data_IF_309125132320
#
_entry.id   IF_309125132320
#
_cell.length_a   1.000
_cell.length_b   1.000
_cell.length_c   1.000
_cell.angle_alpha   90.00
_cell.angle_beta   90.00
_cell.angle_gamma   90.00
#
_symmetry.space_group_name_H-M   'P 1'
#
loop_
_entity.id
_entity.type
_entity.pdbx_description
1 polymer ?
#
# COMPACT_ATOMS: atom_id res chain seq x y z
N UNK A 1 13.12 -8.60 25.64
CA UNK A 1 14.05 -8.81 26.60
C UNK A 1 13.95 -7.92 27.67
N UNK A 2 14.27 -6.69 26.71
CA UNK A 2 14.38 -5.18 27.77
C UNK A 2 12.78 -5.07 28.72
N UNK A 3 12.05 -5.80 28.03
CA UNK A 3 10.49 -5.03 29.10
C UNK A 3 9.75 -6.21 29.31
N UNK A 4 10.84 -7.34 29.60
CA UNK A 4 9.92 -9.24 30.09
C UNK A 4 8.87 -9.41 28.93
N UNK A 5 8.73 -8.67 27.65
CA UNK A 5 7.97 -9.12 27.16
C UNK A 5 8.62 -10.44 25.75
N UNK A 6 7.64 -11.50 25.65
CA UNK A 6 8.11 -11.96 24.92
C UNK A 6 7.06 -12.10 23.12
N UNK A 7 7.41 -12.16 22.03
CA UNK A 7 7.13 -11.84 21.17
C UNK A 7 7.55 -12.58 20.19
N UNK A 8 6.45 -13.87 19.57
CA UNK A 8 5.83 -14.34 18.67
C UNK A 8 5.81 -14.21 17.30
N UNK A 9 6.20 -13.90 16.32
CA UNK A 9 5.88 -13.65 15.28
C UNK A 9 5.46 -14.50 14.41
N UNK A 10 3.79 -14.79 13.71
CA UNK A 10 2.95 -15.66 13.47
C UNK A 10 2.50 -14.86 11.97
N UNK A 11 3.20 -14.45 11.37
CA UNK A 11 2.82 -13.89 10.13
C UNK A 11 2.66 -14.83 8.82
N UNK A 12 1.54 -14.80 8.07
CA UNK A 12 1.58 -15.81 6.74
C UNK A 12 2.25 -15.45 5.49
N UNK A 13 2.81 -16.19 5.17
CA UNK A 13 3.57 -16.36 3.97
C UNK A 13 2.53 -15.72 2.72
N UNK A 14 1.20 -15.29 2.54
CA UNK A 14 0.25 -15.21 1.54
C UNK A 14 -0.43 -14.15 2.49
N UNK A 15 -0.88 -12.88 1.71
CA UNK A 15 -1.57 -11.56 2.06
C UNK A 15 -3.00 -12.25 1.77
N UNK A 16 -3.31 -13.20 2.57
CA UNK A 16 -4.81 -13.74 2.61
C UNK A 16 -5.80 -13.16 3.71
N UNK A 17 -6.90 -12.80 3.35
CA UNK A 17 -7.50 -13.13 4.86
C UNK A 17 -8.07 -14.16 5.96
N UNK A 18 -8.50 -15.02 4.65
CA UNK A 18 -8.47 -16.45 5.14
C UNK A 18 -7.06 -16.38 5.86
N UNK A 19 -6.17 -16.53 5.90
CA UNK A 19 -4.62 -16.89 6.55
C UNK A 19 -4.56 -16.11 7.73
N UNK A 20 -4.79 -14.63 7.77
CA UNK A 20 -4.75 -13.72 8.76
C UNK A 20 -5.89 -14.49 9.86
N UNK A 21 -6.96 -14.72 9.20
CA UNK A 21 -8.27 -14.83 10.64
C UNK A 21 -7.60 -16.53 11.02
N UNK A 22 -6.88 -17.30 10.76
CA UNK A 22 -6.77 -18.50 10.93
C UNK A 22 -5.35 -18.03 12.05
N UNK A 23 -4.36 -16.89 11.39
CA UNK A 23 -3.23 -16.65 12.50
C UNK A 23 -4.17 -16.24 13.56
N UNK A 24 -4.91 -15.15 14.12
CA UNK A 24 -5.69 -14.61 14.95
C UNK A 24 -6.37 -15.54 15.68
N UNK A 25 -7.01 -16.35 15.20
CA UNK A 25 -7.76 -17.79 16.22
C UNK A 25 -6.61 -18.52 16.45
N UNK A 26 -5.38 -18.91 15.77
CA UNK A 26 -3.98 -19.43 16.46
C UNK A 26 -3.55 -18.48 17.71
N UNK A 27 -3.46 -17.59 17.38
CA UNK A 27 -3.17 -16.23 19.17
C UNK A 27 -4.15 -16.45 19.65
N UNK A 28 -5.40 -16.12 19.85
CA UNK A 28 -6.25 -16.20 20.60
C UNK A 28 -6.35 -18.01 21.53
N UNK A 29 -6.26 -18.97 20.66
CA UNK A 29 -6.45 -20.33 21.54
C UNK A 29 -5.01 -20.63 22.19
N UNK A 30 -4.13 -20.00 22.20
CA UNK A 30 -2.55 -19.91 22.75
C UNK A 30 -2.27 -19.25 24.16
N UNK A 31 -3.56 -17.81 24.18
CA UNK A 31 -3.82 -17.23 25.26
C UNK A 31 -3.00 -16.52 25.24
N UNK A 32 -2.48 -15.53 24.65
CA UNK A 32 -1.62 -14.53 24.18
C UNK A 32 -2.16 -13.33 25.15
N UNK A 33 -1.40 -12.24 25.68
CA UNK A 33 -1.70 -10.55 26.28
C UNK A 33 -2.56 -10.08 25.33
N UNK A 34 -1.71 -9.73 23.86
CA UNK A 34 -1.54 -9.00 23.01
C UNK A 34 -1.68 -9.68 21.73
N UNK A 35 -2.35 -8.80 20.77
CA UNK A 35 -2.03 -9.30 19.20
C UNK A 35 -1.49 -7.88 18.42
N UNK A 36 -0.36 -7.53 17.83
CA UNK A 36 -0.27 -6.78 17.08
C UNK A 36 -0.03 -7.36 15.31
N UNK A 37 -1.10 -6.66 14.69
CA UNK A 37 -1.32 -7.05 13.14
C UNK A 37 -1.48 -5.61 12.46
N UNK A 38 -0.99 -5.91 10.96
CA UNK A 38 -1.32 -5.05 9.73
C UNK A 38 -2.00 -5.73 9.00
N UNK A 39 -3.00 -4.92 8.87
CA UNK A 39 -5.03 -6.28 8.23
C UNK A 39 -4.37 -5.96 6.69
N UNK A 40 -4.54 -7.02 6.23
CA UNK A 40 -4.74 -6.96 4.38
C UNK A 40 -6.30 -6.64 3.84
N UNK A 41 -7.70 -6.61 4.87
CA UNK A 41 -8.33 -6.65 4.18
C UNK A 41 -9.19 -6.13 6.13
N UNK A 42 -9.39 -4.26 6.58
CA UNK A 42 -10.12 -4.00 8.16
C UNK A 42 -11.23 -4.68 8.44
N UNK A 43 -12.64 -5.28 7.27
CA UNK A 43 -13.53 -5.95 7.38
C UNK A 43 -13.66 -7.16 7.50
N UNK A 44 -13.13 -8.10 6.94
CA UNK A 44 -12.36 -9.38 6.64
C UNK A 44 -11.86 -10.28 7.63
N UNK A 45 -11.05 -9.37 8.66
CA UNK A 45 -10.24 -9.32 9.56
C UNK A 45 -11.55 -9.17 11.07
N UNK A 46 -12.28 -8.50 11.03
CA UNK A 46 -13.13 -7.83 12.05
C UNK A 46 -14.08 -8.92 13.20
N UNK A 47 -14.65 -9.96 12.61
CA UNK A 47 -14.51 -10.52 13.60
C UNK A 47 -13.84 -11.50 14.72
N UNK A 48 -12.87 -12.22 13.93
CA UNK A 48 -11.85 -12.46 15.05
C UNK A 48 -10.82 -11.16 15.71
N UNK A 49 -11.03 -9.93 14.96
CA UNK A 49 -10.65 -9.39 16.04
C UNK A 49 -11.26 -8.98 17.26
N UNK A 50 -12.79 -9.11 17.14
CA UNK A 50 -13.60 -8.96 18.34
C UNK A 50 -13.92 -10.38 19.28
N UNK A 51 -13.36 -11.64 18.53
CA UNK A 51 -13.42 -12.39 19.45
C UNK A 51 -12.00 -12.65 20.11
N UNK A 52 -10.91 -11.37 20.05
CA UNK A 52 -9.93 -11.48 20.53
C UNK A 52 -10.19 -10.67 21.50
N UNK A 53 -10.93 -9.67 21.43
CA UNK A 53 -11.08 -8.89 22.44
C UNK A 53 -11.54 -8.64 23.44
N UNK A 54 -12.86 -9.99 23.06
CA UNK A 54 -14.02 -10.59 23.96
C UNK A 54 -13.33 -11.48 24.70
N UNK A 55 -12.36 -12.04 24.47
CA UNK A 55 -11.22 -12.71 25.51
C UNK A 55 -10.22 -12.20 26.12
N UNK A 56 -10.57 -10.72 26.07
CA UNK A 56 -9.15 -9.79 26.91
C UNK A 56 -8.07 -9.37 26.31
N UNK A 57 -8.25 -9.86 24.86
CA UNK A 57 -6.47 -9.56 24.58
C UNK A 57 -6.85 -8.58 23.68
N UNK A 58 -5.74 -7.67 24.05
CA UNK A 58 -5.18 -6.44 23.79
C UNK A 58 -5.12 -6.58 22.08
N UNK A 59 -5.86 -5.74 21.27
CA UNK A 59 -5.72 -5.31 19.71
C UNK A 59 -5.11 -4.25 19.56
N UNK A 60 -3.94 -4.26 19.12
CA UNK A 60 -2.95 -3.20 18.50
C UNK A 60 -2.92 -3.20 16.73
N UNK A 61 -2.81 -2.17 16.00
CA UNK A 61 -2.85 -2.29 14.95
C UNK A 61 -1.58 -1.02 14.51
N UNK A 62 -0.96 -1.59 12.97
CA UNK A 62 0.32 -0.66 12.79
C UNK A 62 0.25 -0.87 11.56
N UNK A 63 0.73 0.02 10.38
CA UNK A 63 0.73 0.28 8.80
C UNK A 63 -1.11 0.07 8.50
N UNK A 64 -0.99 -1.35 8.41
CA UNK A 64 -3.32 -0.99 7.65
C UNK A 64 -3.71 -1.28 8.89
N UNK A 65 -4.42 -0.16 9.11
CA UNK A 65 -5.55 -0.19 9.93
C UNK A 65 -6.67 -1.64 10.06
N UNK A 66 -7.16 -1.60 11.40
CA UNK A 66 -8.53 -2.38 11.34
C UNK A 66 -9.95 -1.50 11.54
N UNK A 67 -11.01 -1.93 11.39
CA UNK A 67 -12.01 -0.62 12.13
C UNK A 67 -11.45 -0.43 13.27
N UNK A 68 -11.71 0.86 13.54
CA UNK A 68 -11.62 1.38 14.74
C UNK A 68 -12.11 0.66 16.51
N UNK A 69 -13.43 0.31 16.05
CA UNK A 69 -13.47 -0.86 17.31
C UNK A 69 -13.27 -1.96 17.30
N UNK A 70 -12.43 -2.11 16.05
CA UNK A 70 -11.69 -4.03 16.38
C UNK A 70 -10.21 -3.28 17.35
N UNK A 71 -9.83 -2.62 17.27
CA UNK A 71 -8.40 -2.20 18.47
C UNK A 71 -8.56 -1.21 19.45
N UNK A 72 -7.54 -1.48 19.71
CA UNK A 72 -7.32 -0.35 21.06
C UNK A 72 -6.49 0.65 21.05
N UNK A 73 -5.54 0.19 20.11
CA UNK A 73 -4.24 1.41 19.73
C UNK A 73 -3.84 1.15 18.15
N UNK A 74 -4.05 2.48 17.37
CA UNK A 74 -3.13 2.28 16.25
C UNK A 74 -1.71 3.06 16.27
N UNK A 75 -0.56 2.20 15.76
CA UNK A 75 0.90 2.60 15.68
C UNK A 75 0.74 3.18 13.59
N UNK A 76 0.35 4.52 13.57
CA UNK A 76 0.74 4.67 12.03
C UNK A 76 1.87 5.34 11.48
N UNK A 77 2.49 4.57 10.74
CA UNK A 77 4.02 5.63 9.67
C UNK A 77 3.70 6.99 9.22
N UNK A 78 2.57 7.58 9.36
CA UNK A 78 1.50 8.90 9.01
C UNK A 78 0.74 9.57 8.47
N UNK A 79 0.01 10.06 8.27
CA UNK A 79 -1.34 10.63 8.32
C UNK A 79 -1.50 10.72 6.84
N UNK A 80 -2.99 9.99 6.06
CA UNK A 80 -3.46 9.94 4.98
C UNK A 80 -2.41 11.48 4.08
N UNK A 81 -3.03 12.78 4.40
CA UNK A 81 -2.57 13.44 4.13
C UNK A 81 -0.87 13.70 3.78
N UNK A 82 -0.21 13.66 4.63
CA UNK A 82 1.34 13.67 4.58
C UNK A 82 1.53 12.66 3.37
N UNK A 83 1.67 11.30 3.75
CA UNK A 83 1.99 10.49 2.61
C UNK A 83 1.53 10.62 1.20
N UNK A 84 0.27 10.89 1.12
CA UNK A 84 -0.14 11.07 -0.50
C UNK A 84 0.75 12.37 -0.72
N UNK A 85 0.51 13.45 0.14
CA UNK A 85 1.52 14.56 -0.32
C UNK A 85 2.83 13.79 -0.80
N UNK A 86 3.71 13.06 0.26
CA UNK A 86 4.83 12.24 0.18
C UNK A 86 5.20 12.10 -1.51
N UNK A 87 3.98 11.25 -1.65
CA UNK A 87 4.14 10.12 -2.63
C UNK A 87 3.75 11.26 -4.42
N UNK A 88 2.92 12.34 -3.85
CA UNK A 88 2.90 13.02 -4.86
C UNK A 88 4.14 14.31 -5.09
N UNK A 89 4.85 14.75 -4.32
CA UNK A 89 6.62 15.45 -4.18
C UNK A 89 7.30 14.66 -4.68
N UNK A 90 7.23 13.02 -4.63
CA UNK A 90 8.48 11.94 -5.62
C UNK A 90 8.22 12.18 -6.75
N UNK A 91 6.74 11.66 -7.07
CA UNK A 91 6.87 12.19 -8.85
C UNK A 91 6.99 13.25 -9.55
N UNK A 92 6.78 14.25 -8.41
CA UNK A 92 6.95 15.68 -9.09
C UNK A 92 8.45 16.13 -9.07
N UNK A 93 9.51 15.83 -8.23
CA UNK A 93 10.58 15.43 -8.06
C UNK A 93 11.50 14.56 -9.46
N UNK A 94 10.88 13.45 -9.64
CA UNK A 94 11.30 12.41 -10.70
C UNK A 94 10.73 13.56 -11.80
N UNK A 95 10.05 13.67 -12.19
CA UNK A 95 9.52 14.45 -13.81
C UNK A 95 10.44 15.23 -13.77
N UNK A 96 10.76 16.66 -12.54
CA UNK A 96 12.16 17.63 -13.14
C UNK A 96 13.28 17.11 -13.26
N UNK A 97 14.16 16.25 -12.45
CA UNK A 97 14.85 15.62 -12.32
C UNK A 97 14.89 14.70 -14.53
N UNK A 98 13.81 14.31 -14.56
CA UNK A 98 13.64 14.59 -16.70
C UNK A 98 13.45 15.38 -17.38
N UNK A 99 13.56 17.09 -16.33
CA UNK A 99 13.47 17.71 -17.15
C UNK A 99 11.57 18.59 -17.93
N UNK A 100 10.87 17.97 -17.26
CA UNK A 100 9.63 17.84 -17.25
C UNK A 100 9.38 19.02 -16.33
N UNK A 101 8.29 19.86 -16.47
CA UNK A 101 8.12 20.78 -15.78
C UNK A 101 6.13 20.37 -15.23
N UNK A 102 6.07 19.75 -14.50
CA UNK A 102 5.00 19.15 -13.73
C UNK A 102 3.80 20.36 -13.56
N UNK A 103 4.05 21.52 -13.73
CA UNK A 103 3.08 22.65 -13.24
C UNK A 103 2.37 22.99 -14.68
N UNK A 104 3.05 23.18 -15.96
CA UNK A 104 3.19 23.40 -17.15
C UNK A 104 2.84 22.50 -18.34
N UNK A 105 3.55 21.33 -18.39
CA UNK A 105 3.70 20.11 -19.14
C UNK A 105 2.12 19.12 -19.13
N UNK A 106 1.72 18.54 -19.84
CA UNK A 106 0.61 17.46 -19.88
C UNK A 106 1.76 16.50 -19.28
N UNK A 107 1.23 15.73 -18.57
CA UNK A 107 1.65 14.82 -17.71
C UNK A 107 0.62 13.77 -17.94
N UNK A 108 1.19 11.82 -18.11
CA UNK A 108 0.12 10.99 -17.92
C UNK A 108 0.89 10.35 -16.84
N UNK A 109 -0.11 9.66 -15.84
CA UNK A 109 0.14 9.03 -14.76
C UNK A 109 -1.20 7.86 -14.45
N UNK A 110 -0.31 7.19 -13.64
CA UNK A 110 -1.21 6.14 -13.15
C UNK A 110 -0.67 6.00 -11.54
N UNK A 111 -1.24 4.28 -11.02
CA UNK A 111 -0.98 4.28 -10.03
C UNK A 111 -1.14 2.75 -9.92
N UNK A 112 0.11 2.09 -9.28
CA UNK A 112 -0.03 0.53 -9.20
C UNK A 112 0.62 -0.19 -7.68
N UNK A 113 -0.81 -0.22 -7.06
CA UNK A 113 -0.54 -0.75 -6.09
C UNK A 113 -0.29 -2.21 -5.63
N UNK A 114 -0.88 -2.55 -4.28
CA UNK A 114 -0.65 -4.40 -4.02
C UNK A 114 -2.04 -4.61 -4.13
N UNK A 115 -3.46 -4.42 -3.61
CA UNK A 115 -4.46 -4.26 -3.67
C UNK A 115 -5.86 -3.61 -3.25
N UNK A 116 -6.77 -3.75 -4.01
CA UNK A 116 -8.11 -2.70 -4.20
C UNK A 116 -8.50 -2.50 -2.46
N UNK A 117 -8.04 -3.53 -1.51
CA UNK A 117 -8.61 -3.43 -0.25
C UNK A 117 -7.96 -2.89 1.19
N UNK A 118 -7.29 -2.76 0.39
CA UNK A 118 -5.72 -2.08 1.54
C UNK A 118 -6.20 -0.78 1.92
N UNK A 119 -7.00 -0.15 2.68
CA UNK A 119 -7.15 0.98 3.18
C UNK A 119 -6.67 2.00 3.56
N UNK A 120 -5.29 1.83 3.94
CA UNK A 120 -4.69 2.73 3.96
C UNK A 120 -3.77 3.50 2.92
N UNK A 121 -3.37 2.34 1.69
CA UNK A 121 -3.09 2.72 0.58
C UNK A 121 -4.29 3.95 -0.41
N UNK A 122 -5.41 3.22 -0.48
CA UNK A 122 -6.22 3.74 -0.51
C UNK A 122 -6.45 5.48 -0.52
N UNK A 123 -6.50 5.42 1.31
CA UNK A 123 -6.41 6.96 1.86
C UNK A 123 -5.20 7.45 1.68
N UNK A 124 -4.34 7.15 0.99
CA UNK A 124 -2.90 8.08 0.66
C UNK A 124 -3.60 8.65 -0.82
N UNK A 125 -4.04 7.53 -1.48
CA UNK A 125 -4.24 8.09 -3.01
C UNK A 125 -5.35 9.00 -3.03
N UNK A 126 -6.33 9.10 -2.41
CA UNK A 126 -7.29 9.72 -1.92
C UNK A 126 -6.93 11.17 -1.89
N UNK A 127 -6.00 11.38 -0.84
CA UNK A 127 -5.25 12.49 -0.40
C UNK A 127 -4.18 12.89 -1.87
N UNK A 128 -3.74 11.72 -1.94
CA UNK A 128 -2.49 12.22 -3.56
C UNK A 128 -3.56 12.87 -4.60
N UNK A 129 -4.59 12.04 -4.83
CA UNK A 129 -5.43 12.88 -6.48
C UNK A 129 -5.95 14.05 -5.82
N UNK A 130 -6.28 14.65 -4.71
CA UNK A 130 -7.05 15.93 -4.22
C UNK A 130 -5.84 16.60 -4.59
N UNK A 131 -4.53 16.54 -4.45
CA UNK A 131 -3.42 17.19 -4.12
C UNK A 131 -2.93 17.59 -6.07
N UNK A 132 -3.22 16.56 -6.59
CA UNK A 132 -2.86 16.39 -8.15
C UNK A 132 -3.90 17.31 -8.85
N UNK A 133 -5.07 17.11 -8.75
CA UNK A 133 -6.30 17.86 -8.96
C UNK A 133 -6.30 19.29 -8.77
N UNK A 134 -5.74 19.60 -7.70
CA UNK A 134 -5.40 20.80 -7.04
C UNK A 134 -4.32 21.79 -7.33
N UNK A 135 -3.75 21.17 -7.79
CA UNK A 135 -2.01 21.70 -7.97
C UNK A 135 -1.76 21.62 -9.42
N UNK A 136 -1.47 20.59 -10.09
CA UNK A 136 -1.10 20.01 -11.41
C UNK A 136 -2.67 19.40 -12.18
N UNK A 137 -3.60 20.42 -12.29
CA UNK A 137 -4.66 20.39 -13.32
C UNK A 137 -4.65 19.77 -14.69
N UNK A 138 -3.15 19.61 -15.45
CA UNK A 138 -3.02 19.60 -16.43
C UNK A 138 -2.63 17.66 -16.37
N UNK A 139 -2.26 17.36 -15.02
CA UNK A 139 -1.92 16.10 -15.20
C UNK A 139 -3.21 15.30 -15.27
N UNK A 140 -2.82 13.98 -16.20
CA UNK A 140 -4.22 12.94 -16.14
C UNK A 140 -3.84 11.69 -15.88
N UNK A 141 -4.74 10.73 -15.12
CA UNK A 141 -4.89 9.58 -14.77
C UNK A 141 -5.54 8.62 -15.87
N UNK A 142 -4.44 8.24 -16.29
CA UNK A 142 -4.77 7.15 -17.79
C UNK A 142 -5.62 5.77 -17.29
N UNK A 143 -5.41 5.02 -16.28
CA UNK A 143 -6.15 4.30 -15.71
C UNK A 143 -6.71 4.62 -13.98
N UNK A 144 -7.44 4.88 -14.30
CA UNK A 144 -8.34 5.29 -12.58
C UNK A 144 -8.74 3.85 -12.33
N UNK A 145 -9.11 2.91 -12.33
CA UNK A 145 -8.81 1.70 -11.66
C UNK A 145 -7.81 1.07 -11.08
N UNK A 146 -6.42 1.93 -10.67
CA UNK A 146 -5.42 1.17 -10.63
C UNK A 146 -4.69 0.16 -11.43
N UNK A 147 -3.69 -0.12 -10.87
CA UNK A 147 -2.84 -1.70 -11.03
C UNK A 147 -2.61 -2.57 -9.89
N UNK A 148 -3.04 -3.25 -10.03
CA UNK A 148 -2.76 -4.37 -8.44
C UNK A 148 -1.71 -5.65 -8.74
N UNK A 149 -0.38 -5.68 -7.58
CA UNK A 149 0.54 -6.54 -7.71
C UNK A 149 0.28 -8.00 -6.79
N UNK A 150 -1.38 -7.68 -5.70
CA UNK A 150 -1.61 -8.61 -4.83
C UNK A 150 -0.53 -9.06 -3.69
N UNK A 151 0.79 -8.15 -3.93
CA UNK A 151 1.72 -8.60 -2.82
C UNK A 151 2.13 -9.69 -3.48
N UNK A 152 2.50 -9.74 -4.72
CA UNK A 152 3.17 -11.01 -5.42
C UNK A 152 4.25 -10.00 -5.94
N UNK A 153 5.33 -10.67 -5.90
CA UNK A 153 6.80 -10.24 -6.53
C UNK A 153 6.30 -10.23 -7.96
N UNK A 154 6.36 -11.16 -8.61
CA UNK A 154 6.21 -11.82 -10.19
C UNK A 154 5.04 -11.20 -10.72
N UNK A 155 3.98 -11.51 -10.19
CA UNK A 155 2.59 -10.31 -10.60
C UNK A 155 3.10 -9.17 -10.80
N UNK A 156 3.87 -8.47 -9.59
CA UNK A 156 4.11 -7.01 -9.72
C UNK A 156 5.04 -6.57 -11.07
N UNK A 157 6.11 -7.90 -11.38
CA UNK A 157 6.63 -7.30 -12.70
C UNK A 157 5.71 -7.89 -14.00
N UNK A 158 4.78 -8.47 -13.76
CA UNK A 158 3.90 -8.95 -14.96
C UNK A 158 2.70 -7.69 -14.96
N UNK A 159 2.72 -7.37 -14.12
CA UNK A 159 1.30 -5.99 -14.34
C UNK A 159 2.02 -5.06 -14.24
N UNK A 160 3.56 -4.98 -14.38
CA UNK A 160 4.38 -3.51 -14.74
C UNK A 160 4.43 -3.59 -15.86
N UNK A 161 4.77 -4.62 -16.65
CA UNK A 161 4.69 -4.66 -17.90
C UNK A 161 4.17 -4.52 -19.25
N UNK A 162 2.78 -4.88 -18.23
CA UNK A 162 1.29 -4.13 -18.75
C UNK A 162 1.15 -2.82 -19.08
N UNK A 163 1.23 -2.53 -17.50
CA UNK A 163 1.40 -0.93 -17.52
C UNK A 163 2.31 -0.47 -18.47
N UNK A 164 3.22 -0.65 -18.73
CA UNK A 164 4.10 0.08 -19.56
C UNK A 164 3.52 0.07 -21.55
N UNK A 165 3.32 -1.56 -21.53
CA UNK A 165 2.85 -1.57 -23.16
C UNK A 165 1.74 -1.18 -23.53
N UNK A 166 0.45 -1.28 -22.43
CA UNK A 166 -0.62 -0.51 -22.53
C UNK A 166 -0.41 1.60 -22.66
N UNK A 167 0.52 1.76 -21.87
CA UNK A 167 0.55 3.35 -22.02
C UNK A 167 2.39 3.87 -22.06
N UNK A 168 2.92 3.79 -23.50
CA UNK A 168 3.96 3.73 -23.96
C UNK A 168 4.48 5.22 -23.61
N UNK A 169 3.94 5.91 -23.72
CA UNK A 169 3.94 7.47 -23.48
C UNK A 169 3.61 8.10 -21.95
N UNK A 170 3.00 7.14 -20.89
CA UNK A 170 3.25 7.25 -20.00
C UNK A 170 4.47 8.13 -19.02
N UNK A 171 4.22 9.39 -18.08
CA UNK A 171 5.45 10.12 -17.45
C UNK A 171 5.52 9.70 -16.34
N UNK A 172 4.41 9.05 -15.72
CA UNK A 172 4.78 8.47 -13.96
C UNK A 172 4.13 7.57 -14.30
N UNK A 173 4.50 6.19 -12.96
CA UNK A 173 3.92 4.96 -12.56
C UNK A 173 4.13 5.25 -10.41
N UNK A 174 3.11 6.10 -9.90
CA UNK A 174 3.16 6.00 -8.72
C UNK A 174 2.41 4.73 -8.42
N UNK A 175 3.86 4.35 -7.22
CA UNK A 175 3.76 2.70 -6.26
C UNK A 175 4.05 3.64 -4.50
N UNK A 176 3.10 2.76 -4.07
CA UNK A 176 2.64 3.77 -3.24
C UNK A 176 2.65 1.93 -2.22
N UNK A 177 3.44 0.96 -2.72
CA UNK A 177 3.69 -0.13 -1.96
C UNK A 177 5.25 -0.82 -2.34
N UNK A 178 5.23 -1.65 -0.94
CA UNK A 178 7.13 -2.45 -1.06
C UNK A 178 7.02 -3.54 -2.52
N UNK A 179 5.83 -3.80 -2.57
CA UNK A 179 6.10 -4.99 -3.80
C UNK A 179 6.13 -4.61 -5.54
N UNK A 180 4.85 -3.73 -5.30
CA UNK A 180 4.41 -3.16 -6.93
C UNK A 180 5.86 -1.98 -7.57
N UNK A 181 6.51 -1.29 -6.38
CA UNK A 181 7.66 -0.37 -6.83
C UNK A 181 8.69 -1.19 -7.55
N UNK A 182 9.38 -2.11 -6.80
CA UNK A 182 10.58 -3.01 -7.28
C UNK A 182 10.25 -3.82 -8.17
N UNK A 183 8.66 -4.52 -8.64
CA UNK A 183 7.95 -4.81 -9.78
C UNK A 183 7.86 -4.31 -11.07
N UNK A 184 7.83 -3.06 -10.42
CA UNK A 184 7.27 -1.80 -11.81
C UNK A 184 8.85 -1.47 -12.06
N UNK A 185 9.84 -0.97 -11.19
CA UNK A 185 11.10 -1.03 -11.77
C UNK A 185 11.66 -2.24 -12.49
N UNK A 186 11.58 -3.64 -12.05
CA UNK A 186 12.19 -4.52 -12.72
C UNK A 186 11.22 -4.59 -13.75
N UNK A 187 10.19 -4.46 -14.26
CA UNK A 187 9.53 -4.29 -15.50
C UNK A 187 9.56 -3.60 -16.53
N UNK A 188 10.33 -2.27 -15.76
CA UNK A 188 11.09 -1.13 -16.70
C UNK A 188 12.39 -1.55 -17.28
N UNK A 189 12.99 -1.76 -16.15
CA UNK A 189 14.39 -2.68 -16.86
C UNK A 189 14.19 -3.88 -17.98
N UNK A 190 13.41 -4.79 -17.90
CA UNK A 190 13.16 -5.86 -18.65
C UNK A 190 12.60 -4.87 -20.16
N UNK A 191 12.17 -4.09 -20.39
CA UNK A 191 11.52 -3.30 -21.49
C UNK A 191 12.57 -2.38 -21.98
N UNK A 192 13.77 -2.68 -21.53
CA UNK A 192 15.01 -1.57 -21.79
C UNK A 192 14.73 -0.13 -21.26
N UNK A 193 13.59 0.76 -20.33
CA UNK A 193 14.02 1.85 -19.81
C UNK A 193 14.98 1.81 -18.85
N UNK A 194 16.32 2.89 -18.45
CA UNK A 194 17.31 3.33 -17.65
C UNK A 194 16.81 4.55 -17.09
N UNK A 195 17.75 4.69 -16.47
CA UNK A 195 18.31 6.52 -16.05
C UNK A 195 18.13 7.58 -17.21
N UNK A 196 18.61 6.65 -18.39
CA UNK A 196 18.84 7.94 -19.30
C UNK A 196 17.50 8.01 -20.76
N UNK A 197 16.52 7.18 -20.20
CA UNK A 197 15.43 6.73 -21.20
C UNK A 197 13.75 7.19 -19.98
#
# INVERSE_FOLDING_TARGET
>A
EKWGITVDYMGSSNAAVADQVSVINQAISSGVDAICISTVDAAGVSDALQEAKDAGIMVTTWDSDANSDDRTLMVSQGTPEVLGQMLVDMAVDGLKERGKDPENDEIKYCWHYSQATVTDQNSWQVEGEKIIAEKYPNWTNVYPDNYYSEQDAEKAITVGEAVLDANPDIDVIICNDSTALPGQLQAAENKGYNKDN
#
